data_IF_728014605493
#
_entry.id   IF_728014605493
#
_cell.length_a   1.000
_cell.length_b   1.000
_cell.length_c   1.000
_cell.angle_alpha   90.00
_cell.angle_beta   90.00
_cell.angle_gamma   90.00
#
_symmetry.space_group_name_H-M   'P 1'
#
loop_
_entity.id
_entity.type
_entity.pdbx_description
1 polymer ?
#
# COMPACT_ATOMS: atom_id res chain seq x y z
N UNK A 1 -43.94 6.98 -15.68
CA UNK A 1 -42.67 5.74 -14.87
C UNK A 1 -40.96 6.51 -14.83
N UNK A 2 -40.66 6.87 -13.71
CA UNK A 2 -40.02 7.47 -13.43
C UNK A 2 -38.65 6.88 -13.95
N UNK A 3 -37.68 7.32 -15.15
CA UNK A 3 -36.52 7.19 -15.52
C UNK A 3 -35.83 7.16 -14.92
N UNK A 4 -34.76 5.96 -14.36
CA UNK A 4 -33.81 6.19 -13.14
C UNK A 4 -32.74 6.63 -13.83
N UNK A 5 -32.68 7.99 -14.28
CA UNK A 5 -31.20 8.59 -14.55
C UNK A 5 -30.09 7.32 -14.10
N UNK A 6 -29.30 6.94 -15.00
CA UNK A 6 -27.86 6.30 -13.89
C UNK A 6 -27.26 6.95 -14.19
N UNK A 7 -26.68 8.02 -13.17
CA UNK A 7 -25.65 8.78 -13.43
C UNK A 7 -23.97 7.64 -13.91
N UNK A 8 -23.80 7.68 -15.25
CA UNK A 8 -22.58 7.62 -15.79
C UNK A 8 -21.40 7.68 -15.44
N UNK A 9 -21.14 9.28 -14.68
CA UNK A 9 -20.03 9.60 -14.66
C UNK A 9 -19.31 9.45 -13.84
N UNK A 10 -18.03 8.73 -14.46
CA UNK A 10 -16.91 7.90 -13.71
C UNK A 10 -16.43 8.85 -13.19
N UNK A 11 -16.16 9.75 -13.22
CA UNK A 11 -15.36 10.71 -11.92
C UNK A 11 -16.17 11.61 -10.96
N UNK A 12 -17.24 11.64 -11.02
CA UNK A 12 -18.15 11.46 -9.66
C UNK A 12 -18.10 10.45 -9.04
N UNK A 13 -18.13 9.10 -9.31
CA UNK A 13 -18.30 8.09 -8.16
C UNK A 13 -16.61 7.89 -8.31
N UNK A 14 -16.02 7.99 -8.65
CA UNK A 14 -14.56 7.95 -8.16
C UNK A 14 -14.38 9.34 -6.46
N UNK A 15 -14.62 10.09 -6.80
CA UNK A 15 -14.64 11.52 -6.40
C UNK A 15 -15.24 10.92 -4.46
N UNK A 16 -16.38 10.45 -4.92
CA UNK A 16 -17.14 10.12 -3.59
C UNK A 16 -16.93 9.13 -2.87
N UNK A 17 -16.52 8.22 -3.81
CA UNK A 17 -15.64 7.58 -3.34
C UNK A 17 -14.34 7.50 -2.31
N UNK A 18 -13.74 8.31 -2.48
CA UNK A 18 -12.85 8.59 -1.91
C UNK A 18 -13.26 9.73 -0.71
N UNK A 19 -14.12 10.45 -1.22
CA UNK A 19 -14.49 11.17 -0.20
C UNK A 19 -15.35 10.12 1.08
N UNK A 20 -15.77 9.17 1.01
CA UNK A 20 -16.50 8.06 1.97
C UNK A 20 -15.76 7.72 2.99
N UNK A 21 -13.81 7.10 1.90
CA UNK A 21 -13.30 6.08 2.71
C UNK A 21 -12.62 6.93 3.45
N UNK A 22 -12.00 8.52 3.25
CA UNK A 22 -11.28 9.01 3.40
C UNK A 22 -12.08 9.36 4.93
N UNK A 23 -13.55 10.48 5.04
CA UNK A 23 -13.90 9.99 5.76
C UNK A 23 -14.27 9.30 7.15
N UNK A 24 -14.39 7.97 6.57
CA UNK A 24 -14.33 6.77 7.45
C UNK A 24 -12.60 6.82 7.99
N UNK A 25 -12.04 6.68 7.40
CA UNK A 25 -10.05 7.17 8.05
C UNK A 25 -10.28 7.75 8.75
N UNK A 26 -10.56 9.40 8.41
CA UNK A 26 -10.75 9.96 9.82
C UNK A 26 -11.19 9.85 10.96
N UNK A 27 -12.50 9.49 10.70
CA UNK A 27 -13.18 9.05 11.71
C UNK A 27 -12.85 8.15 12.55
N UNK A 28 -12.33 6.80 11.60
CA UNK A 28 -12.12 5.50 12.44
C UNK A 28 -10.29 6.02 13.48
N UNK A 29 -9.94 6.91 13.22
CA UNK A 29 -8.19 7.44 13.17
C UNK A 29 -8.64 8.18 14.90
N UNK A 30 -9.58 9.09 14.43
CA UNK A 30 -10.20 9.91 15.66
C UNK A 30 -10.57 9.04 17.21
N UNK A 31 -11.38 8.08 16.50
CA UNK A 31 -12.31 7.47 17.45
C UNK A 31 -11.18 6.45 17.93
N UNK A 32 -10.55 6.19 17.52
CA UNK A 32 -9.47 5.39 17.76
C UNK A 32 -7.66 6.10 18.95
N UNK A 33 -7.79 6.97 18.34
CA UNK A 33 -7.34 8.02 19.19
C UNK A 33 -7.77 8.74 20.76
N UNK A 34 -9.18 8.65 20.44
CA UNK A 34 -9.84 9.11 21.81
C UNK A 34 -10.20 7.66 22.65
N UNK A 35 -10.16 6.61 22.10
CA UNK A 35 -10.39 5.07 22.54
C UNK A 35 -9.16 4.54 23.42
N UNK A 36 -7.95 4.34 22.89
CA UNK A 36 -7.25 4.33 23.25
C UNK A 36 -6.47 4.62 24.43
N UNK A 37 -6.38 5.98 25.13
CA UNK A 37 -6.01 6.10 26.20
C UNK A 37 -7.33 5.52 27.52
N UNK A 38 -8.65 5.59 26.86
CA UNK A 38 -9.41 4.95 27.94
C UNK A 38 -9.23 3.83 27.81
N UNK A 39 -9.30 2.63 27.23
CA UNK A 39 -8.94 1.51 27.12
C UNK A 39 -7.38 0.49 27.15
N UNK A 40 -6.63 1.46 27.99
CA UNK A 40 -5.22 0.88 27.93
C UNK A 40 -5.19 -0.42 28.21
N UNK A 41 -6.00 -1.32 28.90
CA UNK A 41 -6.08 -2.68 28.86
C UNK A 41 -5.94 -3.79 28.11
N UNK A 42 -6.80 -3.07 26.91
CA UNK A 42 -7.08 -4.07 25.60
C UNK A 42 -5.96 -3.68 24.56
N UNK A 43 -5.63 -2.25 24.09
CA UNK A 43 -4.70 -1.69 23.65
C UNK A 43 -3.72 -1.77 23.76
N UNK A 44 -3.06 -2.20 25.09
CA UNK A 44 -1.59 -2.35 25.27
C UNK A 44 -1.74 -3.21 26.48
N UNK A 45 -1.75 -4.58 26.02
CA UNK A 45 -1.91 -5.58 26.75
C UNK A 45 -0.48 -6.01 27.26
N UNK A 46 0.70 -5.87 26.02
CA UNK A 46 1.53 -6.21 26.73
C UNK A 46 2.84 -5.43 27.55
N UNK A 47 2.30 -4.15 27.82
CA UNK A 47 2.75 -2.90 28.79
C UNK A 47 1.94 -3.39 30.55
N UNK A 48 1.10 -4.56 30.21
CA UNK A 48 0.49 -4.87 31.37
C UNK A 48 0.60 -6.32 31.78
N UNK A 49 1.56 -6.97 31.07
CA UNK A 49 2.24 -8.40 30.76
C UNK A 49 3.46 -8.22 31.46
N UNK A 50 4.09 -8.72 32.43
CA UNK A 50 5.40 -8.14 32.43
C UNK A 50 6.53 -9.36 31.78
N UNK A 51 6.40 -10.46 31.80
CA UNK A 51 6.58 -11.38 30.53
C UNK A 51 7.15 -10.91 29.52
N UNK A 52 6.11 -10.20 28.75
CA UNK A 52 5.79 -10.17 27.92
C UNK A 52 6.13 -8.35 26.93
N UNK A 53 6.23 -7.72 27.92
CA UNK A 53 6.55 -6.20 28.27
C UNK A 53 7.61 -6.27 27.08
N UNK A 54 7.66 -4.96 26.68
CA UNK A 54 8.45 -4.15 25.12
C UNK A 54 8.52 -3.11 25.68
N UNK A 55 9.92 -2.63 25.53
CA UNK A 55 10.33 -1.02 25.42
C UNK A 55 9.60 -0.18 24.80
N UNK A 56 8.90 -0.04 23.67
CA UNK A 56 7.87 0.14 22.87
C UNK A 56 6.62 0.00 23.73
N UNK A 57 6.36 -0.59 23.99
CA UNK A 57 5.00 -0.53 24.80
C UNK A 57 4.97 -0.13 26.17
N UNK A 58 6.18 0.09 26.78
CA UNK A 58 5.96 0.89 27.90
C UNK A 58 5.87 2.65 27.75
N UNK A 59 6.20 3.24 26.90
CA UNK A 59 6.27 4.52 26.35
C UNK A 59 4.86 5.13 26.04
N UNK A 60 4.47 6.29 26.99
CA UNK A 60 3.50 6.82 26.79
C UNK A 60 3.39 7.92 25.13
N UNK A 61 2.61 7.57 24.72
CA UNK A 61 2.29 8.30 23.02
C UNK A 61 1.18 9.09 22.98
N UNK A 62 1.37 10.54 22.75
CA UNK A 62 0.34 11.83 22.64
C UNK A 62 -0.04 10.89 21.39
N UNK A 63 -1.49 11.58 20.90
CA UNK A 63 -1.52 12.09 19.52
C UNK A 63 -0.73 11.59 18.45
N UNK A 64 -1.25 10.67 17.67
CA UNK A 64 -0.33 10.78 16.49
C UNK A 64 1.10 10.36 16.73
N UNK A 65 1.61 10.08 18.23
CA UNK A 65 2.81 10.13 18.71
C UNK A 65 3.64 8.60 18.65
N UNK A 66 2.83 7.51 18.70
CA UNK A 66 3.04 6.33 18.58
C UNK A 66 3.37 5.78 16.97
N UNK A 67 2.62 6.64 15.55
CA UNK A 67 3.20 6.35 14.27
C UNK A 67 4.58 5.96 13.74
N UNK A 68 5.23 7.18 13.98
CA UNK A 68 6.89 6.90 13.81
C UNK A 68 7.79 5.96 14.53
N UNK A 69 7.80 6.11 16.09
CA UNK A 69 7.97 4.77 16.71
C UNK A 69 7.90 3.53 16.31
N UNK A 70 6.65 3.07 15.71
CA UNK A 70 5.91 1.48 15.29
C UNK A 70 6.87 1.71 14.10
N UNK A 71 6.75 2.46 13.58
CA UNK A 71 7.17 2.89 11.95
C UNK A 71 8.93 2.27 11.54
N UNK A 72 9.67 2.82 12.72
CA UNK A 72 10.94 2.69 13.17
C UNK A 72 11.71 1.51 13.92
N UNK A 73 10.93 0.87 14.43
CA UNK A 73 10.82 -0.14 15.13
C UNK A 73 12.02 -1.48 14.19
N UNK A 74 13.00 -1.49 15.06
CA UNK A 74 13.75 -2.42 13.97
C UNK A 74 13.41 -4.00 13.68
N UNK A 75 13.74 -4.74 13.05
CA UNK A 75 13.62 -5.99 12.71
C UNK A 75 14.24 -6.89 14.13
N UNK A 76 15.23 -6.65 14.68
CA UNK A 76 15.36 -7.48 15.70
C UNK A 76 14.88 -7.46 17.05
N UNK A 77 14.40 -6.39 17.03
CA UNK A 77 13.23 -5.82 18.38
C UNK A 77 12.00 -6.76 18.06
N UNK A 78 11.77 -6.32 16.59
CA UNK A 78 10.30 -7.02 16.56
C UNK A 78 10.68 -8.86 16.37
N UNK A 79 11.75 -9.23 16.12
CA UNK A 79 11.61 -10.86 16.48
C UNK A 79 12.10 -11.53 17.74
N UNK A 80 12.35 -10.31 18.56
CA UNK A 80 12.63 -10.66 19.83
C UNK A 80 11.23 -11.04 20.72
N UNK A 81 10.55 -9.77 20.64
CA UNK A 81 9.38 -9.46 20.78
C UNK A 81 7.58 -9.97 20.21
N UNK A 82 8.07 -9.93 19.15
CA UNK A 82 7.04 -11.07 18.39
C UNK A 82 7.02 -12.04 17.63
N UNK A 83 8.37 -12.47 17.78
CA UNK A 83 8.82 -13.64 16.90
C UNK A 83 8.73 -13.68 15.69
N UNK A 84 9.32 -14.28 15.07
CA UNK A 84 9.52 -14.89 13.58
C UNK A 84 8.17 -14.62 12.96
N UNK A 85 6.83 -15.16 12.95
CA UNK A 85 6.09 -14.99 11.85
C UNK A 85 5.38 -13.32 11.68
N UNK A 86 5.73 -13.17 13.05
CA UNK A 86 5.20 -11.32 12.74
C UNK A 86 6.35 -10.41 12.41
N UNK A 87 7.60 -11.08 12.01
CA UNK A 87 8.39 -10.79 11.14
C UNK A 87 8.27 -10.57 9.84
N UNK A 88 7.99 -12.07 9.80
CA UNK A 88 7.77 -12.22 8.14
C UNK A 88 6.67 -11.36 7.94
N UNK A 89 5.74 -11.28 8.24
CA UNK A 89 4.31 -10.58 8.15
C UNK A 89 4.82 -8.80 7.55
N UNK A 90 5.14 -8.72 8.64
CA UNK A 90 5.57 -6.84 8.36
C UNK A 90 7.00 -6.83 7.55
N UNK A 91 7.44 -7.79 7.49
CA UNK A 91 8.64 -7.41 6.28
C UNK A 91 8.12 -7.62 4.69
N UNK A 92 6.80 -8.61 4.58
CA UNK A 92 6.21 -8.67 3.48
C UNK A 92 5.13 -7.65 3.07
N UNK A 93 4.90 -6.99 4.05
CA UNK A 93 3.71 -5.83 4.12
C UNK A 93 5.00 -4.71 3.77
N UNK A 94 5.87 -4.50 3.82
CA UNK A 94 6.99 -3.84 3.48
C UNK A 94 7.48 -4.07 2.04
N UNK A 95 7.52 -5.47 2.01
CA UNK A 95 7.53 -5.28 0.32
C UNK A 95 6.60 -4.66 -0.71
N UNK A 96 5.28 -5.49 0.17
CA UNK A 96 4.09 -4.73 -0.77
C UNK A 96 4.01 -3.78 -1.35
N UNK A 97 4.63 -2.50 0.30
CA UNK A 97 4.71 -1.24 0.00
C UNK A 97 5.82 -0.68 -0.73
N UNK A 98 7.21 -1.73 -0.86
CA UNK A 98 7.98 -0.54 -1.78
C UNK A 98 7.65 -1.33 -3.31
N UNK A 99 7.04 -2.20 -3.73
CA UNK A 99 6.65 -2.84 -5.08
C UNK A 99 5.15 -1.64 -5.42
N UNK A 100 4.21 -1.57 -4.86
CA UNK A 100 3.28 -0.17 -4.65
C UNK A 100 3.92 1.08 -5.04
N UNK A 101 5.02 1.03 -4.16
CA UNK A 101 5.95 2.47 -4.94
C UNK A 101 6.22 2.72 -6.01
N UNK A 102 6.68 1.55 -6.29
CA UNK A 102 7.11 1.22 -7.69
C UNK A 102 6.67 1.43 -8.72
N UNK A 103 5.53 0.79 -8.01
CA UNK A 103 4.28 0.45 -9.64
C UNK A 103 3.75 1.90 -9.66
N UNK A 104 3.60 2.84 -8.71
CA UNK A 104 2.83 4.46 -8.73
C UNK A 104 3.88 5.10 -9.29
N UNK A 105 5.36 4.83 -9.46
CA UNK A 105 6.15 5.89 -9.93
C UNK A 105 6.45 5.53 -11.32
N UNK A 106 6.15 4.14 -11.99
CA UNK A 106 6.05 3.90 -13.53
C UNK A 106 4.59 4.13 -13.61
N UNK A 107 3.62 4.44 -13.16
CA UNK A 107 2.82 4.97 -13.82
C UNK A 107 2.53 6.03 -13.98
N UNK A 108 2.97 7.17 -13.03
CA UNK A 108 3.43 8.84 -13.33
C UNK A 108 4.52 8.77 -14.72
N UNK A 109 5.31 8.10 -15.02
CA UNK A 109 6.28 7.86 -16.12
C UNK A 109 5.17 7.41 -17.59
N UNK A 110 4.18 6.68 -17.11
CA UNK A 110 2.98 6.41 -18.57
C UNK A 110 1.98 7.09 -18.56
N UNK A 111 1.59 8.16 -17.56
CA UNK A 111 1.01 9.04 -17.61
C UNK A 111 0.54 9.82 -19.15
N UNK A 112 2.11 11.21 -18.84
CA UNK A 112 2.17 11.47 -20.28
C UNK A 112 2.44 10.59 -21.80
N UNK A 113 2.65 9.66 -21.59
CA UNK A 113 2.67 8.70 -22.72
C UNK A 113 1.26 8.22 -23.70
N UNK A 114 0.45 8.28 -22.44
CA UNK A 114 -1.25 7.90 -22.48
C UNK A 114 -1.72 9.47 -23.01
N UNK A 115 -1.87 10.21 -22.15
CA UNK A 115 -2.35 11.55 -22.35
C UNK A 115 -1.74 12.21 -24.09
N UNK A 116 -0.58 11.73 -24.38
CA UNK A 116 -0.53 12.44 -26.09
C UNK A 116 -0.72 11.48 -27.05
N UNK A 117 -1.64 10.63 -26.85
CA UNK A 117 -2.30 9.46 -27.71
C UNK A 117 -3.37 10.74 -29.23
N UNK A 118 -3.12 10.15 -30.11
CA UNK A 118 -4.32 10.80 -31.20
C UNK A 118 -5.57 10.13 -31.10
N UNK A 119 -6.29 10.88 -31.10
CA UNK A 119 -8.16 10.22 -30.88
C UNK A 119 -8.12 10.41 -32.61
N UNK A 120 -8.80 9.21 -33.08
CA UNK A 120 -9.50 8.91 -34.36
C UNK A 120 -10.18 10.05 -35.06
N UNK A 121 -11.08 11.06 -33.85
CA UNK A 121 -11.65 11.94 -34.45
C UNK A 121 -11.49 13.49 -33.94
N UNK A 122 -11.35 14.23 -35.23
CA UNK A 122 -10.77 15.50 -35.48
C UNK A 122 -11.52 16.78 -34.58
N UNK A 123 -11.78 16.55 -33.34
CA UNK A 123 -12.44 17.58 -33.13
C UNK A 123 -11.90 18.46 -32.05
N UNK A 124 -11.01 19.53 -32.54
CA UNK A 124 -10.40 20.63 -32.08
C UNK A 124 -10.85 21.19 -30.68
N UNK A 125 -10.35 20.97 -29.95
CA UNK A 125 -9.84 21.82 -28.77
C UNK A 125 -11.09 22.92 -28.47
N UNK A 126 -12.35 22.33 -28.31
CA UNK A 126 -13.49 23.43 -27.73
C UNK A 126 -13.80 22.46 -26.57
N UNK A 127 -13.94 22.76 -25.66
CA UNK A 127 -14.66 22.56 -23.98
C UNK A 127 -15.67 21.79 -23.80
N UNK A 128 -15.04 20.57 -23.36
CA UNK A 128 -16.12 19.43 -22.83
C UNK A 128 -14.71 19.56 -21.68
N UNK A 129 -14.86 20.14 -20.49
CA UNK A 129 -15.07 19.43 -19.06
C UNK A 129 -13.78 18.76 -18.69
N UNK A 130 -12.96 19.01 -17.24
CA UNK A 130 -12.56 18.03 -16.65
C UNK A 130 -12.65 16.78 -16.84
N UNK A 131 -14.01 16.06 -17.21
CA UNK A 131 -14.56 15.12 -17.06
C UNK A 131 -14.37 14.11 -18.18
N UNK A 132 -12.97 14.00 -18.65
CA UNK A 132 -12.45 12.97 -19.50
C UNK A 132 -10.81 12.52 -18.96
N UNK A 133 -10.47 13.29 -18.03
CA UNK A 133 -8.85 13.32 -17.35
C UNK A 133 -8.75 12.16 -16.96
N UNK A 134 -9.58 11.39 -15.95
CA UNK A 134 -8.72 10.35 -15.65
C UNK A 134 -8.85 8.84 -16.81
N UNK A 135 -10.06 8.92 -18.38
CA UNK A 135 -10.13 8.54 -18.98
C UNK A 135 -9.13 8.41 -19.85
N UNK A 136 -8.20 9.40 -19.87
CA UNK A 136 -7.18 10.36 -20.87
C UNK A 136 -5.65 9.71 -20.30
N UNK A 137 -5.82 9.37 -19.32
CA UNK A 137 -4.70 9.12 -18.65
C UNK A 137 -4.70 7.72 -18.31
N UNK A 138 -5.72 6.74 -18.61
CA UNK A 138 -5.72 5.36 -18.81
C UNK A 138 -5.79 4.51 -20.15
N UNK A 139 -4.67 3.72 -19.89
CA UNK A 139 -4.79 2.74 -21.45
C UNK A 139 -6.11 2.55 -22.25
N UNK A 140 -6.98 2.89 -21.58
CA UNK A 140 -8.15 2.83 -22.59
C UNK A 140 -8.56 3.78 -23.64
N UNK A 141 -8.53 5.29 -23.61
CA UNK A 141 -7.48 6.11 -24.57
C UNK A 141 -6.79 5.81 -25.69
N UNK A 142 -5.72 4.53 -25.60
CA UNK A 142 -5.57 4.60 -26.59
C UNK A 142 -5.65 3.51 -27.63
N UNK A 143 -5.62 3.98 -29.10
CA UNK A 143 -6.14 3.43 -30.02
C UNK A 143 -4.89 2.29 -30.83
N UNK A 144 -5.24 1.45 -30.87
CA UNK A 144 -3.86 0.45 -31.03
C UNK A 144 -3.78 0.15 -32.74
N UNK A 145 -4.88 0.77 -33.42
CA UNK A 145 -4.81 0.84 -35.27
C UNK A 145 -4.51 2.39 -35.43
N UNK A 146 -4.57 3.48 -35.03
CA UNK A 146 -3.82 4.59 -35.26
C UNK A 146 -2.25 4.63 -34.72
N UNK A 147 -1.32 4.12 -33.68
CA UNK A 147 -0.43 4.49 -33.10
C UNK A 147 0.25 3.51 -32.43
N UNK A 148 0.61 1.79 -33.29
CA UNK A 148 1.06 0.57 -32.76
C UNK A 148 2.44 0.62 -31.86
N UNK A 149 3.14 2.41 -32.36
CA UNK A 149 4.28 2.02 -31.75
C UNK A 149 4.13 2.86 -30.79
N UNK A 150 3.37 3.16 -29.27
CA UNK A 150 3.03 2.94 -28.29
C UNK A 150 3.09 1.85 -27.40
N UNK A 151 2.53 1.04 -27.83
CA UNK A 151 1.93 -0.32 -27.22
C UNK A 151 3.18 -1.01 -26.22
N UNK A 152 5.09 -0.46 -26.88
CA UNK A 152 5.75 -0.52 -26.67
C UNK A 152 6.06 0.04 -24.78
N UNK A 153 5.67 0.39 -24.49
CA UNK A 153 5.63 1.32 -22.97
C UNK A 153 5.51 0.52 -21.59
N UNK A 154 3.72 -0.05 -21.90
CA UNK A 154 2.92 -0.72 -21.03
C UNK A 154 3.49 -1.91 -20.79
N UNK A 155 4.61 -2.76 -22.33
CA UNK A 155 4.87 -4.14 -22.25
C UNK A 155 6.65 -3.50 -21.23
N UNK A 156 7.38 -2.64 -21.43
CA UNK A 156 8.13 -2.67 -20.81
C UNK A 156 8.38 -1.87 -19.44
N UNK A 157 7.63 -1.26 -19.25
CA UNK A 157 6.97 -1.17 -17.66
C UNK A 157 6.26 -2.33 -17.25
N UNK A 158 5.67 -3.16 -17.76
CA UNK A 158 5.12 -5.15 -17.23
C UNK A 158 6.50 -5.37 -16.93
N UNK A 159 7.48 -5.46 -17.93
CA UNK A 159 9.02 -6.32 -17.80
C UNK A 159 9.51 -5.79 -16.96
N UNK A 160 9.89 -4.30 -16.70
CA UNK A 160 10.64 -3.47 -15.63
C UNK A 160 9.95 -3.78 -14.52
N UNK A 161 8.39 -3.83 -14.08
CA UNK A 161 8.02 -3.98 -12.41
C UNK A 161 8.18 -5.32 -12.00
N UNK A 162 8.35 -6.36 -13.18
CA UNK A 162 8.03 -7.82 -12.77
C UNK A 162 9.60 -8.43 -12.77
N UNK A 163 10.88 -7.89 -12.91
CA UNK A 163 12.22 -7.26 -12.54
C UNK A 163 12.17 -7.26 -11.35
N UNK A 164 11.66 -6.24 -11.16
CA UNK A 164 12.16 -5.34 -9.74
C UNK A 164 11.71 -6.49 -8.76
N UNK A 165 10.07 -6.86 -8.65
CA UNK A 165 9.39 -7.48 -7.89
C UNK A 165 10.42 -8.91 -7.38
N UNK A 166 10.63 -9.65 -8.79
CA UNK A 166 11.41 -10.66 -8.67
C UNK A 166 13.11 -10.36 -7.91
N UNK A 167 14.07 -9.58 -8.18
CA UNK A 167 14.71 -9.14 -7.47
C UNK A 167 14.40 -8.57 -5.86
N UNK A 168 13.39 -8.01 -5.08
CA UNK A 168 12.94 -7.74 -4.21
C UNK A 168 12.99 -8.65 -3.26
N UNK A 169 11.42 -9.55 -4.28
CA UNK A 169 11.40 -11.13 -3.51
C UNK A 169 12.52 -12.24 -3.13
N UNK A 170 13.70 -11.96 -3.88
CA UNK A 170 14.92 -13.18 -3.69
C UNK A 170 15.74 -12.26 -3.05
N UNK A 171 15.74 -10.77 -2.61
CA UNK A 171 16.29 -10.63 -1.63
C UNK A 171 15.46 -11.12 -0.22
N UNK A 172 14.57 -10.42 -0.21
CA UNK A 172 13.84 -10.76 0.96
C UNK A 172 13.58 -12.46 1.11
N UNK A 173 13.80 -13.22 0.55
CA UNK A 173 13.32 -14.99 0.59
C UNK A 173 15.53 -14.64 1.22
N UNK A 174 15.98 -14.42 0.77
CA UNK A 174 17.54 -15.03 1.44
C UNK A 174 17.84 -14.60 3.18
N UNK A 175 17.18 -13.42 3.27
CA UNK A 175 17.22 -12.70 4.63
C UNK A 175 15.86 -13.67 5.61
N UNK A 176 14.57 -14.25 4.94
CA UNK A 176 13.79 -14.82 5.61
C UNK A 176 14.40 -16.19 5.59
N UNK A 177 15.17 -17.29 5.00
CA UNK A 177 15.95 -18.02 5.36
C UNK A 177 17.09 -18.00 6.32
N UNK A 178 17.68 -16.81 6.41
CA UNK A 178 18.64 -16.53 7.46
C UNK A 178 18.27 -16.75 8.62
N UNK A 179 17.46 -15.86 8.64
CA UNK A 179 16.97 -15.93 9.89
C UNK A 179 16.22 -17.08 10.46
N UNK A 180 15.11 -17.54 9.55
CA UNK A 180 14.62 -19.00 10.13
C UNK A 180 15.41 -19.77 10.53
N UNK A 181 16.77 -20.12 9.68
CA UNK A 181 18.01 -20.87 10.56
C UNK A 181 18.41 -20.49 11.57
N UNK A 182 19.02 -18.52 12.12
CA UNK A 182 19.10 -18.46 12.98
C UNK A 182 17.87 -18.44 14.29
N UNK A 183 16.44 -18.64 13.80
CA UNK A 183 15.75 -18.93 15.19
C UNK A 183 15.62 -20.27 15.45
N UNK A 184 15.69 -21.25 14.13
CA UNK A 184 15.69 -22.75 14.53
C UNK A 184 16.93 -23.03 15.30
N UNK A 185 18.09 -22.17 15.05
CA UNK A 185 19.36 -23.32 15.68
C UNK A 185 19.19 -22.75 17.28
N UNK A 186 18.26 -21.73 18.13
CA UNK A 186 17.86 -21.35 19.32
C UNK A 186 17.50 -22.42 20.43
N UNK A 187 18.33 -22.75 21.33
CA UNK A 187 17.31 -23.97 22.01
C UNK A 187 16.09 -23.73 22.73
N UNK A 188 15.15 -23.69 22.08
CA UNK A 188 13.86 -23.56 22.29
C UNK A 188 13.25 -24.42 23.04
N UNK A 189 12.79 -24.10 24.26
CA UNK A 189 11.92 -25.12 25.39
C UNK A 189 11.21 -25.77 24.29
N UNK A 190 10.35 -25.48 24.04
CA UNK A 190 9.29 -25.83 22.61
C UNK A 190 9.81 -27.13 21.60
N UNK A 191 11.04 -27.09 21.33
CA UNK A 191 11.93 -28.35 20.46
C UNK A 191 12.08 -29.59 21.35
N UNK A 192 11.48 -29.91 22.63
CA UNK A 192 11.52 -30.97 23.59
C UNK A 192 10.81 -31.47 24.20
N UNK A 193 9.61 -31.06 23.70
CA UNK A 193 7.84 -31.52 23.78
C UNK A 193 7.33 -32.26 23.16
#
# INVERSE_FOLDING_TARGET
MASHHVDTDPDAAILLSIEIYLSLLVLGFVAFELLRPRLLVYFNCRATDPKASCPLAEQVYGFGGWIAPVLRATDDEIMEFCGLDALCYLRFLRLGRNIAGASILLSFGLMPIYASAIRPDGESLNETTAQDMVARLAMANMNVSLDPNRLWAPVAAGFLITIYTLRLLVAEYKVYVSRRHEFLGRDGLQQYT
#
